data_IF_250037922739
#
_entry.id   IF_250037922739
#
_cell.length_a   1.000
_cell.length_b   1.000
_cell.length_c   1.000
_cell.angle_alpha   90.00
_cell.angle_beta   90.00
_cell.angle_gamma   90.00
#
_symmetry.space_group_name_H-M   'P 1'
#
loop_
_entity.id
_entity.type
_entity.pdbx_description
1 polymer ?
#
# COMPACT_ATOMS: atom_id res chain seq x y z
N UNK A 1 -66.36 7.11 3.47
CA UNK A 1 -65.87 5.80 3.14
C UNK A 1 -64.52 5.95 2.78
N UNK A 2 -64.64 6.41 1.53
CA UNK A 2 -63.03 6.94 0.78
C UNK A 2 -62.24 8.01 1.57
N UNK A 3 -62.40 8.55 1.87
CA UNK A 3 -61.88 9.99 2.47
C UNK A 3 -60.95 9.13 3.85
N UNK A 4 -60.97 8.18 5.10
CA UNK A 4 -60.59 7.62 5.37
C UNK A 4 -59.67 6.75 5.14
N UNK A 5 -59.61 5.79 4.26
CA UNK A 5 -58.87 5.11 3.45
C UNK A 5 -57.85 5.67 3.01
N UNK A 6 -58.25 7.23 1.90
CA UNK A 6 -56.94 7.86 1.85
C UNK A 6 -56.47 8.47 2.41
N UNK A 7 -56.86 9.40 3.76
CA UNK A 7 -56.11 9.68 5.31
C UNK A 7 -54.99 8.55 5.60
N UNK A 8 -55.97 7.17 5.26
CA UNK A 8 -54.62 5.66 6.57
C UNK A 8 -53.59 5.91 5.46
N UNK A 9 -53.94 5.86 3.83
CA UNK A 9 -52.67 5.53 2.99
C UNK A 9 -52.03 6.45 3.19
N UNK A 10 -52.19 7.79 3.20
CA UNK A 10 -51.42 9.24 2.91
C UNK A 10 -50.26 8.95 5.04
N UNK A 11 -51.10 8.78 5.54
CA UNK A 11 -50.03 8.45 7.22
C UNK A 11 -49.06 7.36 7.10
N UNK A 12 -49.84 6.33 6.23
CA UNK A 12 -48.79 4.95 5.84
C UNK A 12 -47.62 5.49 4.88
N UNK A 13 -47.91 6.04 3.93
CA UNK A 13 -46.51 6.48 3.63
C UNK A 13 -45.71 7.61 4.04
N UNK A 14 -46.28 8.26 4.65
CA UNK A 14 -45.70 9.93 5.43
C UNK A 14 -44.43 8.50 6.72
N UNK A 15 -45.08 7.81 7.61
CA UNK A 15 -44.33 7.18 8.35
C UNK A 15 -43.35 6.12 7.74
N UNK A 16 -43.40 5.78 6.57
CA UNK A 16 -42.85 4.75 5.91
C UNK A 16 -41.55 5.68 5.12
N UNK A 17 -41.60 7.05 4.91
CA UNK A 17 -40.90 7.56 4.47
C UNK A 17 -39.88 8.63 5.60
N UNK A 18 -40.12 8.61 6.66
CA UNK A 18 -39.73 9.06 8.16
C UNK A 18 -38.75 8.03 8.68
N UNK A 19 -39.78 6.84 8.71
CA UNK A 19 -38.18 5.35 8.89
C UNK A 19 -37.22 5.17 7.97
N UNK A 20 -37.42 5.43 6.94
CA UNK A 20 -36.68 5.53 5.88
C UNK A 20 -35.86 6.43 5.86
N UNK A 21 -35.84 7.72 6.25
CA UNK A 21 -35.19 8.96 6.52
C UNK A 21 -34.41 8.58 7.55
N UNK A 22 -34.83 8.48 8.69
CA UNK A 22 -34.12 7.93 9.74
C UNK A 22 -33.07 6.58 9.76
N UNK A 23 -33.42 5.71 8.95
CA UNK A 23 -32.67 4.70 8.86
C UNK A 23 -31.26 4.50 8.04
N UNK A 24 -32.04 5.31 6.92
CA UNK A 24 -30.83 5.95 5.59
C UNK A 24 -29.41 7.15 6.62
N UNK A 25 -30.10 7.98 6.87
CA UNK A 25 -29.57 8.40 8.71
C UNK A 25 -28.46 7.67 9.37
N UNK A 26 -29.05 6.77 10.35
CA UNK A 26 -28.37 6.11 10.72
C UNK A 26 -27.47 5.11 10.44
N UNK A 27 -27.65 4.45 9.25
CA UNK A 27 -26.75 3.48 8.37
C UNK A 27 -25.45 4.40 8.23
N UNK A 28 -25.15 5.37 7.58
CA UNK A 28 -24.57 6.29 7.64
C UNK A 28 -23.81 6.57 8.71
N UNK A 29 -24.31 6.84 10.03
CA UNK A 29 -23.38 6.93 10.77
C UNK A 29 -23.00 6.03 11.41
N UNK A 30 -23.49 4.90 11.77
CA UNK A 30 -23.05 3.66 11.84
C UNK A 30 -21.63 3.03 10.84
N UNK A 31 -21.99 3.72 9.92
CA UNK A 31 -20.48 3.16 8.75
C UNK A 31 -19.66 3.98 8.88
N UNK A 32 -20.31 5.41 9.15
CA UNK A 32 -18.43 6.14 9.78
C UNK A 32 -18.04 5.88 11.16
N UNK A 33 -18.99 5.45 12.33
CA UNK A 33 -18.14 4.73 13.30
C UNK A 33 -17.49 3.47 12.79
N UNK A 34 -17.92 2.73 12.33
CA UNK A 34 -17.39 1.53 11.66
C UNK A 34 -16.13 1.71 10.93
N UNK A 35 -15.55 2.87 10.30
CA UNK A 35 -15.01 3.16 9.61
C UNK A 35 -14.11 3.95 10.38
N UNK A 36 -14.31 4.29 11.44
CA UNK A 36 -13.15 5.44 12.52
C UNK A 36 -13.01 4.08 13.19
N UNK A 37 -14.04 3.37 13.54
CA UNK A 37 -13.29 2.03 14.57
C UNK A 37 -11.96 0.85 13.90
N UNK A 38 -12.21 0.96 12.73
CA UNK A 38 -11.41 0.09 11.91
C UNK A 38 -10.09 0.61 12.14
N UNK A 39 -9.71 1.95 11.47
CA UNK A 39 -8.67 3.12 11.72
C UNK A 39 -8.08 3.01 12.58
N UNK A 40 -8.88 3.06 14.22
CA UNK A 40 -8.17 2.68 14.93
C UNK A 40 -7.51 1.52 15.73
N UNK A 41 -8.50 0.48 15.00
CA UNK A 41 -7.45 -1.08 15.53
C UNK A 41 -6.32 -1.18 14.40
N UNK A 42 -6.11 -1.12 13.16
CA UNK A 42 -5.31 -0.91 12.59
C UNK A 42 -3.98 -0.06 13.08
N UNK A 43 -4.01 1.18 13.51
CA UNK A 43 -3.18 2.04 14.36
C UNK A 43 -2.93 1.08 15.71
N UNK A 44 -3.66 0.86 16.19
CA UNK A 44 -3.45 0.08 17.37
C UNK A 44 -2.28 -1.03 17.41
N UNK A 45 -3.26 -1.93 16.24
CA UNK A 45 -2.56 -3.33 15.74
C UNK A 45 -1.18 -3.06 15.56
N UNK A 46 -0.52 -1.75 14.76
CA UNK A 46 0.76 -1.17 13.64
C UNK A 46 1.54 -0.85 15.12
N UNK A 47 1.39 0.01 16.05
CA UNK A 47 1.79 0.43 17.60
C UNK A 47 1.98 -1.31 18.58
N UNK A 48 1.17 -2.24 18.21
CA UNK A 48 1.53 -3.48 18.87
C UNK A 48 2.56 -4.03 18.39
N UNK A 49 2.47 -4.20 16.94
CA UNK A 49 3.70 -4.67 15.88
C UNK A 49 5.01 -4.24 16.34
N UNK A 50 5.30 -3.04 16.42
CA UNK A 50 6.04 -1.88 16.41
C UNK A 50 6.75 -1.82 17.88
N UNK A 51 6.20 -2.66 19.28
CA UNK A 51 6.28 -2.54 20.72
C UNK A 51 6.87 -4.22 20.61
N UNK A 52 6.32 -5.26 19.99
CA UNK A 52 6.99 -6.07 20.29
C UNK A 52 8.02 -6.39 18.70
N UNK A 53 8.39 -5.63 17.98
CA UNK A 53 9.70 -6.02 17.07
C UNK A 53 10.60 -5.17 17.94
N UNK A 54 10.73 -3.82 19.04
CA UNK A 54 11.23 -3.26 19.46
C UNK A 54 11.69 -4.40 20.83
N UNK A 55 10.80 -5.02 21.23
CA UNK A 55 11.25 -6.04 22.56
C UNK A 55 11.90 -6.97 21.69
N UNK A 56 11.50 -8.03 20.60
CA UNK A 56 12.68 -8.59 19.98
C UNK A 56 13.98 -8.35 19.23
N UNK A 57 14.11 -6.96 19.37
CA UNK A 57 15.10 -6.57 18.84
C UNK A 57 16.24 -6.04 20.30
N UNK A 58 15.80 -6.03 21.15
CA UNK A 58 16.57 -5.62 22.69
C UNK A 58 16.50 -7.23 23.10
N UNK A 59 15.74 -8.01 23.15
CA UNK A 59 16.45 -9.34 23.24
C UNK A 59 17.40 -10.27 22.79
N UNK A 60 17.62 -9.70 21.24
CA UNK A 60 18.37 -10.07 20.50
C UNK A 60 20.16 -9.69 20.32
N UNK A 61 20.28 -8.09 20.94
CA UNK A 61 21.37 -7.91 21.91
C UNK A 61 22.24 -8.24 22.75
N UNK A 62 21.59 -8.76 23.75
CA UNK A 62 22.13 -9.06 24.83
C UNK A 62 22.60 -11.11 25.02
N UNK A 63 21.77 -11.28 23.55
CA UNK A 63 22.28 -12.82 23.75
C UNK A 63 23.80 -12.97 23.03
N UNK A 64 24.65 -12.07 22.77
CA UNK A 64 26.27 -12.54 22.47
C UNK A 64 27.46 -13.00 23.34
N UNK A 65 26.64 -13.77 24.78
CA UNK A 65 27.21 -14.77 25.48
C UNK A 65 27.22 -16.09 25.27
N UNK A 66 27.79 -16.37 23.90
CA UNK A 66 27.27 -17.52 23.15
C UNK A 66 29.12 -18.58 23.66
N UNK A 67 29.24 -18.86 24.71
CA UNK A 67 30.01 -19.60 25.27
C UNK A 67 29.82 -20.42 24.42
N UNK A 68 31.15 -21.09 23.61
CA UNK A 68 30.96 -22.38 22.82
C UNK A 68 30.84 -23.80 23.89
N UNK A 69 29.69 -23.80 23.82
CA UNK A 69 29.03 -25.85 24.59
C UNK A 69 30.31 -26.17 24.72
N UNK A 70 31.01 -26.27 26.09
CA UNK A 70 31.70 -27.31 26.95
C UNK A 70 32.02 -28.44 26.38
N UNK A 71 32.37 -29.04 25.21
CA UNK A 71 32.11 -30.07 24.88
C UNK A 71 33.01 -31.36 25.83
N UNK A 72 32.48 -31.92 26.60
CA UNK A 72 33.59 -32.59 27.58
C UNK A 72 34.06 -34.38 26.71
N UNK A 73 35.23 -33.99 26.52
CA UNK A 73 35.40 -35.21 26.40
C UNK A 73 35.36 -36.34 26.70
N UNK A 74 34.32 -37.55 26.09
CA UNK A 74 34.46 -38.96 26.46
C UNK A 74 35.82 -39.85 26.05
N UNK A 75 36.75 -40.45 27.26
CA UNK A 75 37.39 -41.21 27.40
C UNK A 75 36.99 -42.48 26.57
N UNK A 76 37.94 -42.78 25.50
CA UNK A 76 37.60 -43.80 24.57
C UNK A 76 37.97 -45.04 25.25
N UNK A 77 36.82 -46.49 25.64
CA UNK A 77 37.38 -47.84 26.10
C UNK A 77 38.57 -48.07 25.25
N UNK A 78 39.42 -48.74 26.16
CA UNK A 78 40.45 -49.37 25.79
C UNK A 78 40.42 -50.78 24.14
N UNK A 79 39.38 -51.04 24.27
CA UNK A 79 39.19 -52.28 23.03
C UNK A 79 38.26 -51.42 22.15
N UNK A 80 38.03 -50.14 21.73
CA UNK A 80 36.72 -50.35 20.63
C UNK A 80 38.50 -50.53 19.23
N UNK A 81 38.07 -51.35 18.38
CA UNK A 81 39.26 -51.54 17.26
C UNK A 81 39.47 -50.40 16.17
N UNK A 82 40.33 -50.03 16.13
CA UNK A 82 41.00 -48.95 14.92
C UNK A 82 40.24 -49.32 13.88
N UNK A 83 39.08 -48.93 13.56
CA UNK A 83 38.64 -49.43 11.89
C UNK A 83 39.56 -48.34 11.35
N UNK A 84 40.08 -48.85 10.12
CA UNK A 84 40.88 -47.87 9.33
C UNK A 84 39.68 -47.78 8.20
N UNK A 85 39.97 -46.09 8.38
CA UNK A 85 38.65 -45.88 7.11
C UNK A 85 39.13 -46.10 5.51
N UNK A 86 38.33 -46.68 5.40
CA UNK A 86 38.56 -46.63 3.34
C UNK A 86 38.47 -45.42 2.86
N UNK A 87 38.92 -44.73 2.01
CA UNK A 87 38.90 -43.93 1.43
C UNK A 87 37.73 -43.88 0.43
N UNK A 88 36.90 -43.26 1.48
CA UNK A 88 35.43 -43.39 0.74
C UNK A 88 35.42 -42.25 -0.07
N UNK A 89 35.44 -41.80 -0.84
CA UNK A 89 35.27 -40.16 -2.02
C UNK A 89 33.88 -39.87 -1.79
N UNK A 90 33.74 -38.87 -0.76
CA UNK A 90 32.85 -38.46 0.10
C UNK A 90 32.98 -37.21 -1.00
N UNK A 91 32.49 -36.49 -1.85
CA UNK A 91 32.31 -35.38 -2.55
C UNK A 91 31.84 -34.57 -1.28
N UNK A 92 32.25 -33.55 -0.41
CA UNK A 92 32.21 -32.41 -0.10
C UNK A 92 30.67 -32.18 -0.48
N UNK A 93 29.56 -31.98 0.08
CA UNK A 93 28.20 -31.04 -0.91
C UNK A 93 29.54 -29.50 -0.78
N UNK A 94 28.97 -28.63 -1.70
CA UNK A 94 29.60 -27.75 -1.96
C UNK A 94 29.14 -27.27 -1.03
N UNK A 95 30.06 -25.85 -0.48
CA UNK A 95 29.59 -25.27 0.63
C UNK A 95 28.39 -24.31 -0.37
N UNK A 96 27.45 -24.28 0.63
CA UNK A 96 26.42 -23.35 0.72
C UNK A 96 26.99 -21.87 0.51
N UNK A 97 26.82 -21.50 -0.38
CA UNK A 97 27.55 -19.52 -0.69
C UNK A 97 26.76 -19.33 0.87
N UNK A 98 27.78 -19.08 1.63
CA UNK A 98 27.10 -18.52 3.15
C UNK A 98 27.34 -17.09 2.65
N UNK A 99 26.03 -16.17 1.75
CA UNK A 99 25.73 -15.18 1.21
C UNK A 99 26.95 -14.15 2.16
N UNK A 100 27.57 -13.62 2.29
CA UNK A 100 28.91 -12.85 2.79
C UNK A 100 28.11 -10.90 2.33
N UNK A 101 27.25 -11.03 3.47
CA UNK A 101 26.52 -9.53 3.51
C UNK A 101 27.52 -8.11 3.62
N UNK A 102 28.74 -8.77 3.89
CA UNK A 102 29.44 -7.64 4.48
C UNK A 102 30.19 -7.16 2.78
N UNK A 103 30.04 -6.11 2.35
CA UNK A 103 30.70 -5.82 0.85
C UNK A 103 32.33 -6.06 0.90
N UNK A 104 33.12 -6.63 0.02
CA UNK A 104 34.89 -6.57 -0.30
C UNK A 104 35.12 -5.03 0.05
N UNK A 105 36.29 -4.87 0.55
CA UNK A 105 36.78 -3.96 0.48
C UNK A 105 37.08 -2.58 -0.45
N UNK A 106 37.15 -3.27 -1.32
CA UNK A 106 37.10 -2.78 -3.43
C UNK A 106 35.91 -2.26 -3.48
N UNK A 107 34.66 -2.91 -2.90
CA UNK A 107 33.81 -2.31 -3.55
C UNK A 107 33.19 -1.43 -2.51
N UNK A 108 33.32 -0.85 -1.13
CA UNK A 108 33.79 -0.21 -0.11
C UNK A 108 34.41 1.21 -0.47
N UNK A 109 35.50 0.95 -0.91
CA UNK A 109 36.62 2.04 -1.94
C UNK A 109 35.76 2.35 -3.28
N UNK A 110 35.29 1.84 -4.77
CA UNK A 110 34.71 1.93 -5.12
C UNK A 110 33.36 3.08 -4.77
N UNK A 111 32.78 2.54 -3.68
CA UNK A 111 31.61 3.67 -3.39
C UNK A 111 32.17 4.96 -2.55
N UNK A 112 33.28 4.79 -1.92
CA UNK A 112 33.62 6.03 -1.30
C UNK A 112 33.87 6.95 -2.22
N UNK A 113 34.52 6.11 -3.38
CA UNK A 113 35.40 7.20 -4.55
C UNK A 113 33.61 8.00 -5.55
N UNK A 114 33.17 7.24 -5.47
CA UNK A 114 31.53 7.68 -6.24
C UNK A 114 30.98 8.85 -4.70
N UNK A 115 31.06 8.59 -3.66
CA UNK A 115 30.50 9.39 -2.64
C UNK A 115 31.67 10.74 -2.72
N UNK A 116 32.61 10.85 -2.73
CA UNK A 116 33.74 11.80 -2.91
C UNK A 116 33.64 12.65 -3.92
N UNK A 117 33.76 11.86 -5.21
CA UNK A 117 33.19 12.01 -6.95
C UNK A 117 31.69 13.18 -6.66
N UNK A 118 31.06 12.93 -6.20
CA UNK A 118 29.29 13.28 -6.01
C UNK A 118 29.60 14.04 -5.24
N UNK A 119 30.78 14.68 -4.02
CA UNK A 119 30.67 16.04 -3.07
C UNK A 119 31.04 17.04 -3.65
N UNK A 120 32.38 16.77 -4.67
CA UNK A 120 33.07 17.66 -5.26
C UNK A 120 32.37 18.30 -6.92
N UNK A 121 31.29 17.31 -7.28
CA UNK A 121 30.24 17.84 -8.79
C UNK A 121 29.48 19.05 -7.74
N UNK A 122 29.30 18.96 -6.72
CA UNK A 122 28.25 20.22 -6.04
C UNK A 122 28.71 21.58 -6.28
N UNK A 123 28.54 22.54 -6.82
CA UNK A 123 29.23 23.61 -7.18
C UNK A 123 28.27 24.54 -5.98
N UNK A 124 29.50 24.75 -5.30
CA UNK A 124 29.22 25.63 -4.57
C UNK A 124 28.79 27.48 -4.63
N UNK A 125 27.49 27.53 -4.79
CA UNK A 125 27.19 28.67 -4.39
C UNK A 125 26.67 29.22 -3.30
N UNK A 126 27.63 29.71 -3.12
CA UNK A 126 27.61 30.29 -1.40
C UNK A 126 27.52 32.00 -1.39
N UNK A 127 26.70 32.87 -1.17
CA UNK A 127 26.96 34.28 -0.44
C UNK A 127 26.96 33.95 1.00
N UNK A 128 28.10 34.62 1.67
CA UNK A 128 28.68 34.71 2.80
C UNK A 128 27.79 35.59 3.81
N UNK A 129 28.03 35.16 4.62
CA UNK A 129 27.91 36.47 5.94
C UNK A 129 28.57 35.92 7.25
N UNK A 130 29.40 37.08 8.17
CA UNK A 130 30.69 36.78 8.79
C UNK A 130 29.77 36.65 9.82
N UNK A 131 30.74 35.78 11.22
CA UNK A 131 31.09 36.13 12.39
C UNK A 131 30.15 36.89 13.17
N UNK A 132 29.43 36.54 14.36
CA UNK A 132 29.25 37.27 15.73
C UNK A 132 28.99 36.27 16.46
N UNK A 133 29.64 36.64 17.69
CA UNK A 133 29.81 35.68 19.39
C UNK A 133 28.94 35.99 19.82
N UNK A 134 28.71 35.05 21.06
CA UNK A 134 27.94 35.14 22.24
C UNK A 134 27.50 36.30 23.25
N UNK A 135 26.10 36.20 23.61
CA UNK A 135 26.26 36.60 24.90
C UNK A 135 24.71 36.93 25.72
N UNK A 136 24.09 35.91 26.35
CA UNK A 136 23.39 35.83 27.64
C UNK A 136 22.55 37.41 27.99
N UNK A 137 20.84 37.33 28.52
CA UNK A 137 20.05 37.74 29.42
C UNK A 137 19.41 38.87 29.40
N UNK A 138 18.37 38.98 30.12
CA UNK A 138 17.20 39.45 30.88
C UNK A 138 16.78 40.61 30.35
N UNK A 139 15.04 40.50 30.89
CA UNK A 139 14.39 41.69 31.44
C UNK A 139 13.18 42.34 30.56
N UNK A 140 12.23 41.33 31.15
CA UNK A 140 10.69 41.60 31.82
C UNK A 140 10.40 43.29 31.61
N UNK A 141 9.24 43.89 31.17
CA UNK A 141 8.12 44.01 31.57
C UNK A 141 7.14 45.81 30.79
N UNK A 142 6.14 45.05 31.05
CA UNK A 142 4.93 46.05 30.95
C UNK A 142 4.05 46.68 29.97
N UNK A 143 3.05 46.09 30.19
CA UNK A 143 1.26 46.62 30.44
C UNK A 143 0.64 46.94 29.45
N UNK A 144 -0.41 46.98 29.00
CA UNK A 144 -1.63 47.58 29.26
C UNK A 144 -2.60 47.73 27.38
N UNK A 145 -3.72 47.03 28.01
CA UNK A 145 -5.02 46.84 27.34
C UNK A 145 -4.85 47.51 25.68
N UNK A 146 -5.53 46.99 25.03
CA UNK A 146 -7.35 47.28 23.98
C UNK A 146 -7.87 46.11 23.34
N UNK A 147 -8.98 45.73 23.73
CA UNK A 147 -10.11 45.12 22.80
C UNK A 147 -11.02 46.83 22.29
N UNK A 148 -11.49 46.28 21.38
CA UNK A 148 -12.75 45.61 21.14
C UNK A 148 -13.09 45.47 19.41
N UNK A 149 -13.77 44.54 19.12
CA UNK A 149 -14.20 44.66 17.52
C UNK A 149 -14.96 43.29 17.03
N UNK A 150 -15.69 43.25 17.16
CA UNK A 150 -16.95 42.45 16.38
C UNK A 150 -17.83 42.63 14.95
N UNK A 151 -17.44 41.54 14.10
CA UNK A 151 -17.82 42.30 12.49
C UNK A 151 -18.36 41.00 11.80
N UNK A 152 -19.95 41.26 11.92
CA UNK A 152 -20.28 39.93 10.82
C UNK A 152 -20.63 40.48 9.70
N UNK A 153 -20.29 39.42 8.48
CA UNK A 153 -20.33 39.49 7.32
C UNK A 153 -21.19 38.55 6.75
N UNK A 154 -22.86 38.31 6.58
CA UNK A 154 -23.05 37.96 5.43
C UNK A 154 -23.22 37.62 4.10
N UNK A 155 -23.07 37.08 3.60
CA UNK A 155 -23.48 37.11 1.64
C UNK A 155 -23.54 35.80 1.38
N UNK A 156 -24.66 35.37 0.78
CA UNK A 156 -25.49 34.51 0.27
C UNK A 156 -24.84 34.07 -1.04
N UNK A 157 -24.24 33.20 -1.66
CA UNK A 157 -24.41 32.82 -2.85
C UNK A 157 -25.49 31.62 -3.31
N UNK A 158 -26.63 31.88 -4.80
CA UNK A 158 -27.71 30.93 -4.94
C UNK A 158 -27.02 29.84 -6.07
N UNK A 159 -26.59 28.43 -5.18
CA UNK A 159 -26.66 27.40 -6.36
C UNK A 159 -27.65 26.19 -6.40
N UNK A 160 -28.31 26.36 -7.70
CA UNK A 160 -29.37 25.62 -7.71
C UNK A 160 -29.03 23.62 -7.61
N UNK A 161 -29.54 22.94 -7.20
CA UNK A 161 -29.34 21.57 -7.06
C UNK A 161 -30.47 21.18 -7.75
N UNK A 162 -30.60 20.72 -8.97
CA UNK A 162 -31.64 19.24 -9.08
C UNK A 162 -31.69 18.16 -7.94
N UNK A 163 -32.77 17.30 -7.77
CA UNK A 163 -32.04 15.80 -7.45
C UNK A 163 -32.40 14.75 -8.60
N UNK A 164 -31.49 14.17 -8.50
CA UNK A 164 -31.09 12.82 -9.12
C UNK A 164 -31.05 11.15 -7.59
N UNK A 165 -32.06 10.98 -6.67
CA UNK A 165 -32.52 9.68 -6.36
C UNK A 165 -31.53 8.96 -6.47
N UNK A 166 -31.25 8.60 -5.51
CA UNK A 166 -30.96 6.96 -5.58
C UNK A 166 -32.03 6.43 -4.74
N UNK A 167 -32.52 5.31 -5.03
CA UNK A 167 -33.26 3.94 -4.03
C UNK A 167 -32.52 2.60 -4.73
N UNK A 168 -32.69 1.87 -3.61
CA UNK A 168 -32.05 0.76 -3.30
C UNK A 168 -33.06 -0.52 -3.98
N UNK A 169 -31.91 -1.57 -4.15
CA UNK A 169 -32.43 -3.23 -4.24
C UNK A 169 -33.59 -2.99 -5.40
N UNK A 170 -33.33 -4.34 -6.15
CA UNK A 170 -33.83 -5.73 -6.27
C UNK A 170 -32.72 -6.52 -7.60
N UNK A 171 -32.36 -7.63 -6.78
CA UNK A 171 -32.20 -9.01 -8.13
C UNK A 171 -31.62 -8.96 -9.15
N UNK A 172 -30.59 -9.54 -9.84
CA UNK A 172 -29.91 -10.09 -10.86
C UNK A 172 -30.33 -9.10 -12.18
N UNK A 173 -29.11 -8.31 -12.50
CA UNK A 173 -28.44 -8.23 -14.19
C UNK A 173 -27.67 -6.79 -13.99
N UNK A 174 -26.30 -7.05 -14.41
CA UNK A 174 -25.40 -6.18 -14.82
C UNK A 174 -25.18 -5.32 -15.22
N UNK A 175 -23.63 -4.29 -15.00
CA UNK A 175 -23.42 -3.04 -15.86
C UNK A 175 -23.39 -1.91 -13.96
N UNK A 176 -22.34 -1.06 -13.94
CA UNK A 176 -21.12 -1.03 -14.65
C UNK A 176 -19.54 -1.22 -14.36
N UNK A 177 -19.26 -1.77 -12.90
CA UNK A 177 -17.96 -2.06 -12.45
C UNK A 177 -17.24 -3.29 -12.79
N UNK A 178 -16.92 -3.45 -14.15
CA UNK A 178 -15.84 -4.86 -14.69
C UNK A 178 -15.54 -5.22 -13.64
N UNK A 179 -16.19 -6.63 -13.00
CA UNK A 179 -15.19 -7.35 -12.05
C UNK A 179 -13.83 -7.44 -12.55
N UNK A 180 -13.25 -6.93 -11.45
CA UNK A 180 -11.83 -6.52 -12.10
C UNK A 180 -11.05 -6.82 -10.77
N UNK A 181 -10.09 -8.20 -10.45
CA UNK A 181 -9.52 -8.58 -9.41
C UNK A 181 -8.03 -9.40 -9.98
N UNK A 182 -6.77 -9.78 -9.48
CA UNK A 182 -5.90 -10.54 -9.21
C UNK A 182 -5.97 -11.42 -8.71
N UNK A 183 -5.66 -12.75 -9.20
CA UNK A 183 -5.37 -13.59 -7.89
C UNK A 183 -4.47 -14.64 -9.06
N UNK A 184 -3.62 -15.15 -7.99
CA UNK A 184 -2.70 -15.88 -7.91
C UNK A 184 -2.15 -16.18 -9.50
N UNK A 185 -1.56 -14.98 -10.14
CA UNK A 185 -0.56 -13.87 -10.93
C UNK A 185 -2.04 -14.25 -12.38
N UNK A 186 -3.24 -14.32 -12.37
CA UNK A 186 -4.19 -14.20 -13.35
C UNK A 186 -5.11 -13.12 -12.77
N UNK A 187 -5.80 -12.22 -14.26
CA UNK A 187 -6.70 -11.33 -13.82
C UNK A 187 -7.83 -11.49 -14.64
N UNK A 188 -8.96 -11.11 -13.60
CA UNK A 188 -9.83 -11.52 -13.52
C UNK A 188 -10.53 -9.73 -14.33
N UNK A 189 -11.07 -9.95 -15.64
CA UNK A 189 -11.82 -8.78 -15.98
C UNK A 189 -13.17 -9.11 -16.84
N UNK A 190 -14.09 -8.34 -16.33
CA UNK A 190 -15.38 -8.45 -17.04
C UNK A 190 -15.83 -10.03 -17.13
N UNK A 191 -15.47 -10.61 -16.02
CA UNK A 191 -15.78 -11.72 -14.98
C UNK A 191 -14.99 -13.07 -16.32
N UNK A 192 -14.28 -12.44 -17.17
CA UNK A 192 -12.87 -13.64 -17.65
C UNK A 192 -11.68 -13.39 -17.16
N UNK A 193 -10.85 -14.37 -17.20
CA UNK A 193 -9.60 -14.61 -17.01
C UNK A 193 -8.60 -15.04 -17.65
N UNK A 194 -7.77 -14.28 -17.66
CA UNK A 194 -6.60 -13.65 -18.24
C UNK A 194 -5.05 -14.04 -17.51
N UNK A 195 -4.42 -14.63 -18.53
CA UNK A 195 -3.20 -15.01 -18.08
C UNK A 195 -2.03 -14.50 -19.22
N UNK A 196 -0.35 -14.07 -18.32
CA UNK A 196 0.39 -13.67 -18.92
C UNK A 196 0.55 -15.07 -20.44
N UNK A 197 1.17 -13.92 -21.33
CA UNK A 197 1.52 -14.94 -23.06
C UNK A 197 0.17 -14.56 -23.99
N UNK A 198 -1.12 -13.86 -23.44
CA UNK A 198 -2.05 -14.06 -23.86
C UNK A 198 -2.16 -13.11 -25.04
N UNK A 199 -2.18 -12.86 -25.99
CA UNK A 199 -2.44 -11.82 -26.90
C UNK A 199 -4.17 -10.89 -26.80
N UNK A 200 -3.96 -9.97 -26.47
CA UNK A 200 -5.20 -8.87 -26.07
C UNK A 200 -5.60 -7.65 -26.66
N UNK A 201 -6.23 -7.46 -26.99
CA UNK A 201 -6.40 -5.74 -27.55
C UNK A 201 -6.35 -4.68 -25.98
N UNK A 202 -6.06 -3.47 -25.91
CA UNK A 202 -5.46 -2.93 -24.97
C UNK A 202 -6.80 -1.18 -25.53
N UNK A 203 -7.83 -0.95 -24.83
CA UNK A 203 -8.64 0.44 -25.48
C UNK A 203 -8.96 0.97 -24.05
N UNK A 204 -8.39 2.85 -24.32
CA UNK A 204 -8.62 3.66 -23.02
C UNK A 204 -9.07 4.86 -23.58
N UNK A 205 -10.02 5.19 -22.92
CA UNK A 205 -10.67 6.58 -23.03
C UNK A 205 -9.89 7.84 -23.93
N UNK A 206 -8.78 8.31 -23.94
CA UNK A 206 -7.52 8.62 -24.88
C UNK A 206 -7.18 7.70 -25.27
N UNK A 207 -6.78 6.97 -25.36
CA UNK A 207 -5.58 5.85 -26.62
C UNK A 207 -6.46 4.82 -27.62
N UNK A 208 -5.81 5.06 -28.53
CA UNK A 208 -6.53 4.40 -29.69
C UNK A 208 -6.13 2.60 -29.04
N UNK A 209 -7.57 2.06 -29.09
CA UNK A 209 -7.24 0.53 -29.46
C UNK A 209 -6.36 -0.55 -30.34
N UNK A 210 -5.45 -1.06 -29.16
CA UNK A 210 -4.23 -1.56 -29.97
C UNK A 210 -3.96 -3.03 -29.50
N UNK A 211 -3.57 -4.13 -30.44
CA UNK A 211 -2.76 -5.15 -29.60
C UNK A 211 -1.66 -4.73 -29.07
N UNK A 212 -1.90 -5.83 -27.95
CA UNK A 212 -0.77 -6.17 -27.08
C UNK A 212 -0.59 -7.68 -26.72
N UNK A 213 0.36 -7.69 -25.90
CA UNK A 213 0.41 -9.45 -25.30
C UNK A 213 1.02 -9.24 -23.83
N UNK A 214 -0.11 -9.84 -22.93
CA UNK A 214 -0.06 -9.87 -21.03
C UNK A 214 1.61 -10.44 -20.98
N UNK A 215 2.64 -9.02 -20.78
CA UNK A 215 4.15 -9.72 -20.61
C UNK A 215 4.02 -10.36 -18.96
N UNK A 216 3.88 -9.34 -17.84
CA UNK A 216 3.66 -9.69 -16.64
C UNK A 216 2.60 -9.28 -15.83
N UNK A 217 1.82 -10.11 -14.62
CA UNK A 217 0.80 -9.33 -13.90
C UNK A 217 1.71 -9.35 -12.24
N UNK A 218 1.32 -8.30 -11.93
CA UNK A 218 1.72 -7.89 -10.93
C UNK A 218 0.48 -7.96 -9.69
N UNK A 219 0.63 -7.27 -8.30
CA UNK A 219 -0.37 -7.00 -7.38
C UNK A 219 -1.47 -6.27 -7.63
N UNK A 220 -1.03 -4.91 -8.18
CA UNK A 220 -2.13 -3.84 -8.39
C UNK A 220 -1.33 -3.27 -9.99
N UNK A 221 -0.50 -3.95 -10.54
CA UNK A 221 -0.54 -3.48 -11.91
C UNK A 221 -0.18 -4.59 -13.15
N UNK A 222 -0.09 -4.46 -14.11
CA UNK A 222 -0.01 -5.79 -15.02
C UNK A 222 0.56 -4.92 -16.24
N UNK A 223 1.61 -5.82 -16.84
CA UNK A 223 2.46 -5.27 -18.28
C UNK A 223 2.18 -6.01 -19.53
N UNK A 224 1.36 -4.69 -20.22
CA UNK A 224 1.00 -5.31 -21.56
C UNK A 224 2.29 -4.83 -22.90
N UNK A 225 2.81 -5.90 -23.36
CA UNK A 225 4.05 -5.39 -24.74
C UNK A 225 3.04 -5.38 -25.99
N UNK A 226 3.31 -4.29 -26.46
CA UNK A 226 2.39 -3.86 -27.83
C UNK A 226 3.13 -4.53 -28.84
N UNK A 227 2.19 -4.97 -29.80
CA UNK A 227 2.46 -5.76 -31.06
C UNK A 227 3.42 -5.11 -31.97
N UNK A 228 2.74 -4.17 -32.21
CA UNK A 228 3.63 -3.39 -33.08
C UNK A 228 4.90 -3.27 -32.88
N UNK A 229 5.58 -2.45 -32.12
CA UNK A 229 6.21 -1.68 -31.26
C UNK A 229 7.27 -2.40 -30.46
N UNK A 230 6.63 -3.43 -30.19
CA UNK A 230 7.66 -4.22 -29.05
C UNK A 230 7.56 -3.31 -27.64
N UNK A 231 6.96 -2.26 -27.34
CA UNK A 231 7.27 -1.39 -26.12
C UNK A 231 6.53 -1.91 -25.40
N UNK A 232 6.94 -2.20 -23.89
CA UNK A 232 6.29 -2.00 -22.99
C UNK A 232 5.38 -1.31 -22.11
N UNK A 233 3.73 -1.17 -22.16
CA UNK A 233 3.17 -0.32 -21.08
C UNK A 233 2.30 -0.73 -19.82
N UNK A 234 2.62 -0.42 -19.08
CA UNK A 234 1.93 -0.03 -17.36
C UNK A 234 0.74 -0.06 -17.24
N UNK A 235 -0.16 -0.50 -17.13
CA UNK A 235 -1.83 -0.82 -17.13
C UNK A 235 -1.84 -0.67 -15.05
N UNK A 236 -2.35 0.09 -14.43
CA UNK A 236 -3.00 0.03 -13.05
C UNK A 236 -4.08 -0.91 -13.42
N UNK A 237 -3.80 -1.61 -12.25
CA UNK A 237 -5.67 -1.99 -11.73
C UNK A 237 -6.87 -1.29 -11.69
N UNK A 238 -6.71 -0.29 -10.97
CA UNK A 238 -7.72 0.69 -10.67
C UNK A 238 -8.00 1.77 -12.12
N UNK A 239 -7.61 1.25 -12.93
CA UNK A 239 -7.76 1.66 -14.34
C UNK A 239 -8.74 0.86 -14.85
N UNK A 240 -8.41 -0.52 -15.21
CA UNK A 240 -9.32 -1.26 -15.59
C UNK A 240 -10.80 -1.39 -14.60
N UNK A 241 -10.31 -1.26 -13.40
CA UNK A 241 -12.01 -1.38 -12.26
C UNK A 241 -13.08 -0.52 -12.15
N UNK A 242 -12.10 0.98 -12.78
CA UNK A 242 -12.70 2.50 -13.00
C UNK A 242 -13.42 2.57 -14.37
N UNK A 243 -13.02 1.65 -15.31
CA UNK A 243 -13.72 1.80 -16.75
C UNK A 243 -12.78 2.79 -17.52
N UNK A 244 -11.21 3.07 -17.23
CA UNK A 244 -10.47 4.24 -17.86
C UNK A 244 -9.78 3.63 -18.65
N UNK A 245 -9.37 2.83 -18.58
CA UNK A 245 -8.76 1.46 -19.80
C UNK A 245 -9.86 0.07 -19.76
N UNK A 246 -9.82 -0.76 -20.90
CA UNK A 246 -10.58 -1.97 -20.67
C UNK A 246 -9.54 -2.99 -21.89
N UNK A 247 -9.50 -4.24 -21.33
CA UNK A 247 -9.23 -5.27 -21.96
C UNK A 247 -9.67 -6.43 -22.77
N UNK A 248 -9.83 -6.40 -24.27
CA UNK A 248 -10.46 -7.66 -24.65
C UNK A 248 -10.01 -8.89 -25.22
N UNK A 249 -9.93 -10.27 -25.28
CA UNK A 249 -9.03 -11.24 -26.02
C UNK A 249 -9.20 -11.08 -27.77
N UNK A 250 -8.61 -11.19 -28.14
CA UNK A 250 -8.46 -11.16 -29.59
C UNK A 250 -8.08 -12.68 -29.72
N UNK A 251 -9.26 -13.19 -30.72
CA UNK A 251 -9.46 -14.56 -31.12
C UNK A 251 -8.33 -14.39 -32.29
N UNK A 252 -7.98 -15.57 -32.13
CA UNK A 252 -6.71 -16.11 -33.57
C UNK A 252 -7.58 -16.54 -34.91
N UNK A 253 -7.30 -15.64 -35.74
CA UNK A 253 -7.92 -15.95 -37.12
C UNK A 253 -6.49 -16.83 -37.61
#
# INVERSE_FOLDING_TARGET
MNSYWRDSIAESIELEFTRERRLTHKDFDDRKAELSESLISELNERKKMIENDYLNMELVTESSDHKPAMTRKLRRRPNDPVVPTPQEKRRKPPPVSNICYMLNENEIEQDLKIIQDSYNSIPLNVPTPATSTAKTRDTVNSATIRKPGFLTSASSSTGSMSPKKTQNSDTEGSSTIPDTRIEDGKLLFEKRWYHRGQTVFVEGKQIVKFPAVISAIGNETIWVKKTSDNSKFRINLSYLSKGKMSIKRRAAV
#
